data_IF_362243204478
#
_entry.id   IF_362243204478
#
_cell.length_a   1.000
_cell.length_b   1.000
_cell.length_c   1.000
_cell.angle_alpha   90.00
_cell.angle_beta   90.00
_cell.angle_gamma   90.00
#
_symmetry.space_group_name_H-M   'P 1'
#
loop_
_entity.id
_entity.type
_entity.pdbx_description
1 polymer ?
#
# COMPACT_ATOMS: atom_id res chain seq x y z
N UNK A 1 7.61 -13.36 -26.09
CA UNK A 1 5.68 -12.90 -26.18
C UNK A 1 4.77 -13.71 -26.04
N UNK A 2 4.11 -14.07 -24.99
CA UNK A 2 2.32 -15.20 -24.50
C UNK A 2 1.68 -14.55 -24.03
N UNK A 3 0.87 -13.85 -25.05
CA UNK A 3 -0.63 -13.58 -24.44
C UNK A 3 -1.25 -14.87 -23.82
N UNK A 4 -1.79 -14.62 -22.74
CA UNK A 4 -2.85 -15.18 -21.77
C UNK A 4 -3.82 -14.63 -21.86
N UNK A 5 -4.65 -15.01 -22.50
CA UNK A 5 -6.20 -14.73 -22.14
C UNK A 5 -6.70 -14.86 -20.82
N UNK A 6 -6.94 -13.52 -19.72
CA UNK A 6 -7.97 -13.88 -18.71
C UNK A 6 -9.20 -14.31 -18.99
N UNK A 7 -9.89 -15.70 -18.91
CA UNK A 7 -11.02 -15.91 -19.06
C UNK A 7 -11.79 -15.53 -17.97
N UNK A 8 -12.95 -14.23 -18.37
CA UNK A 8 -13.53 -13.77 -17.41
C UNK A 8 -14.88 -15.30 -16.87
N UNK A 9 -15.13 -15.78 -16.08
CA UNK A 9 -16.05 -16.86 -15.67
C UNK A 9 -17.35 -15.73 -15.00
N UNK A 10 -18.13 -15.19 -16.41
CA UNK A 10 -19.63 -14.37 -16.09
C UNK A 10 -20.18 -15.13 -14.89
N UNK A 11 -20.50 -15.36 -13.95
CA UNK A 11 -21.57 -15.55 -13.05
C UNK A 11 -22.79 -15.20 -13.42
N UNK A 12 -23.85 -15.93 -14.29
CA UNK A 12 -24.92 -15.57 -14.74
C UNK A 12 -26.23 -15.34 -13.21
N UNK A 13 -26.46 -14.32 -12.41
CA UNK A 13 -27.03 -14.23 -11.81
C UNK A 13 -28.28 -14.51 -12.54
N UNK A 14 -29.01 -15.16 -12.79
CA UNK A 14 -30.34 -15.46 -12.90
C UNK A 14 -31.71 -15.39 -11.65
N UNK A 15 -32.44 -14.85 -11.74
CA UNK A 15 -33.60 -14.84 -11.08
C UNK A 15 -34.44 -13.33 -11.21
N UNK A 16 -35.52 -13.01 -11.67
CA UNK A 16 -36.46 -13.91 -11.64
C UNK A 16 -37.65 -13.43 -10.92
N UNK A 17 -38.62 -12.65 -11.28
CA UNK A 17 -39.89 -12.02 -10.52
C UNK A 17 -39.85 -10.31 -9.97
N UNK A 18 -40.68 -9.52 -10.29
CA UNK A 18 -41.70 -8.19 -9.93
C UNK A 18 -41.53 -8.02 -8.67
N UNK A 19 -40.76 -7.27 -7.55
CA UNK A 19 -41.50 -6.80 -6.10
C UNK A 19 -40.69 -5.43 -6.56
N UNK A 20 -40.86 -4.44 -6.08
CA UNK A 20 -40.08 -2.78 -5.79
C UNK A 20 -40.02 -3.28 -4.33
N UNK A 21 -38.77 -3.33 -3.96
CA UNK A 21 -38.35 -2.49 -2.70
C UNK A 21 -37.06 -2.00 -2.95
N UNK A 22 -36.74 -0.37 -2.18
CA UNK A 22 -36.13 0.24 -1.99
C UNK A 22 -35.00 -0.61 -1.07
N UNK A 23 -33.95 -1.13 -1.85
CA UNK A 23 -33.08 -1.51 -0.96
C UNK A 23 -32.06 -0.69 -1.42
N UNK A 24 -31.44 0.22 -0.83
CA UNK A 24 -30.41 0.67 -0.72
C UNK A 24 -29.42 -0.37 -1.42
N UNK A 25 -29.18 -0.04 -2.81
CA UNK A 25 -27.82 -0.50 -3.14
C UNK A 25 -26.72 0.40 -2.90
N UNK A 26 -26.29 -0.55 -1.32
CA UNK A 26 -24.78 -0.78 -1.20
C UNK A 26 -24.59 -1.49 -2.07
N UNK A 27 -24.09 -1.39 -3.24
CA UNK A 27 -22.60 -1.44 -4.23
C UNK A 27 -21.88 -1.66 -3.36
N UNK A 28 -21.55 -3.23 -3.18
CA UNK A 28 -19.74 -3.39 -2.76
C UNK A 28 -19.22 -2.92 -3.46
N UNK A 29 -18.72 -1.51 -3.24
CA UNK A 29 -17.60 -0.91 -3.51
C UNK A 29 -16.08 -1.74 -3.80
N UNK A 30 -15.83 -2.96 -4.80
CA UNK A 30 -14.72 -3.49 -4.74
C UNK A 30 -13.44 -2.83 -4.54
N UNK A 31 -12.98 -3.06 -3.13
CA UNK A 31 -11.73 -1.58 -3.17
C UNK A 31 -10.86 -2.72 -3.44
N UNK A 32 -9.76 -2.15 -4.10
CA UNK A 32 -8.32 -2.66 -4.59
C UNK A 32 -7.53 -2.47 -3.37
N UNK A 33 -7.62 -2.52 -2.13
CA UNK A 33 -6.95 -2.51 -0.82
C UNK A 33 -6.76 -3.63 -0.83
N UNK A 34 -5.81 -4.10 -0.57
CA UNK A 34 -5.02 -5.66 -0.54
C UNK A 34 -4.68 -6.34 -1.44
N UNK A 35 -4.67 -5.76 -2.83
CA UNK A 35 -4.48 -6.04 -4.08
C UNK A 35 -2.65 -6.04 -4.17
N UNK A 36 -1.79 -6.73 -4.85
CA UNK A 36 -0.80 -6.99 -4.56
C UNK A 36 -0.11 -5.72 -6.03
N UNK A 37 1.13 -5.27 -4.84
CA UNK A 37 1.92 -3.51 -5.70
C UNK A 37 3.16 -3.66 -5.88
N UNK A 38 4.26 -3.29 -6.76
CA UNK A 38 5.63 -3.24 -6.75
C UNK A 38 5.91 -2.00 -5.92
N UNK A 39 7.05 -2.11 -5.17
CA UNK A 39 7.15 -0.75 -4.52
C UNK A 39 8.03 0.23 -5.72
N UNK A 40 8.12 1.36 -5.55
CA UNK A 40 8.75 1.80 -6.17
C UNK A 40 9.65 2.93 -4.97
N UNK A 41 11.16 2.98 -5.61
CA UNK A 41 12.03 4.33 -4.66
C UNK A 41 11.31 5.77 -5.00
N UNK A 42 10.93 6.46 -4.16
CA UNK A 42 10.62 7.62 -4.41
C UNK A 42 11.68 8.54 -4.77
N UNK A 43 12.95 8.25 -4.59
CA UNK A 43 14.07 9.17 -4.81
C UNK A 43 14.75 8.75 -6.22
N UNK A 44 14.68 8.71 -7.19
CA UNK A 44 15.76 8.51 -8.68
C UNK A 44 16.87 9.26 -8.06
N UNK A 45 17.67 8.23 -7.87
CA UNK A 45 19.14 8.77 -7.07
C UNK A 45 20.82 8.16 -7.92
N UNK A 46 20.76 9.20 -8.89
CA UNK A 46 21.87 9.29 -9.76
C UNK A 46 23.39 9.10 -9.17
N UNK A 47 23.69 9.13 -7.73
CA UNK A 47 24.42 8.94 -6.99
C UNK A 47 24.71 7.34 -6.57
N UNK A 48 23.39 7.00 -6.86
CA UNK A 48 23.73 5.31 -6.84
C UNK A 48 24.79 4.29 -7.99
N UNK A 49 25.52 3.54 -7.44
CA UNK A 49 26.70 3.10 -8.54
C UNK A 49 25.58 2.56 -9.53
N UNK A 50 26.02 3.04 -11.07
CA UNK A 50 25.53 2.26 -12.50
C UNK A 50 23.83 2.80 -12.48
N UNK A 51 23.32 3.82 -11.97
CA UNK A 51 21.80 4.74 -11.98
C UNK A 51 22.50 5.76 -12.57
N UNK A 52 23.87 6.26 -12.98
CA UNK A 52 23.57 7.78 -13.41
C UNK A 52 23.00 7.38 -14.83
N UNK A 53 22.31 8.66 -15.33
CA UNK A 53 22.12 8.80 -16.87
C UNK A 53 20.75 7.65 -16.85
N UNK A 54 20.16 7.02 -16.14
CA UNK A 54 19.21 6.01 -16.27
C UNK A 54 18.08 6.65 -16.57
N UNK A 55 17.24 7.07 -17.40
CA UNK A 55 15.53 7.56 -17.56
C UNK A 55 14.17 6.62 -16.77
N UNK A 56 13.71 6.88 -16.13
CA UNK A 56 12.17 6.56 -16.09
C UNK A 56 11.59 5.53 -17.10
N UNK A 57 12.41 5.44 -18.38
CA UNK A 57 11.59 4.39 -19.57
C UNK A 57 12.44 3.33 -19.13
N UNK A 58 13.88 3.54 -18.36
CA UNK A 58 14.95 2.21 -18.67
C UNK A 58 14.51 1.61 -16.93
N UNK A 59 13.69 1.10 -16.73
CA UNK A 59 13.22 0.58 -15.92
C UNK A 59 13.19 -0.65 -15.79
N UNK A 60 12.85 -1.30 -16.87
CA UNK A 60 12.91 -2.37 -17.23
C UNK A 60 14.53 -3.28 -17.16
N UNK A 61 15.47 -2.37 -17.37
CA UNK A 61 17.04 -2.90 -17.62
C UNK A 61 17.51 -2.28 -16.49
N UNK A 62 17.02 -1.67 -15.60
CA UNK A 62 18.06 -1.08 -14.40
C UNK A 62 16.91 -1.11 -13.35
N UNK A 63 16.09 -2.39 -12.89
CA UNK A 63 14.98 -2.06 -11.83
C UNK A 63 15.51 -2.04 -10.38
N UNK A 64 17.18 -2.28 -10.22
CA UNK A 64 17.71 -1.67 -9.04
C UNK A 64 17.70 0.01 -8.74
N UNK A 65 17.43 0.84 -9.65
CA UNK A 65 17.46 2.02 -9.15
C UNK A 65 16.18 2.47 -9.28
N UNK A 66 15.28 2.01 -9.66
CA UNK A 66 14.05 2.47 -8.91
C UNK A 66 13.12 1.38 -8.09
N UNK A 67 13.30 0.18 -7.49
CA UNK A 67 13.06 -0.55 -7.23
C UNK A 67 13.67 -0.50 -5.91
N UNK A 68 13.52 -0.89 -4.44
CA UNK A 68 13.96 -1.39 -3.42
C UNK A 68 14.81 -2.66 -3.60
N UNK A 69 15.57 -2.99 -3.22
CA UNK A 69 16.45 -4.74 -3.41
C UNK A 69 15.81 -5.52 -2.39
N UNK A 70 16.05 -6.40 -2.65
CA UNK A 70 15.23 -7.97 -1.64
C UNK A 70 16.17 -7.67 -0.02
N UNK A 71 17.63 -7.24 -0.22
CA UNK A 71 18.82 -7.12 0.50
C UNK A 71 17.90 -5.87 1.65
N UNK A 72 17.48 -4.85 0.73
CA UNK A 72 16.91 -3.35 1.58
C UNK A 72 16.21 -3.74 2.24
N UNK A 73 14.76 -4.52 1.48
CA UNK A 73 13.76 -4.93 2.26
C UNK A 73 13.81 -5.62 3.42
N UNK A 74 14.51 -6.41 3.38
CA UNK A 74 15.12 -7.99 4.74
C UNK A 74 16.20 -6.80 5.61
N UNK A 75 16.74 -6.15 5.40
CA UNK A 75 17.54 -5.29 6.39
C UNK A 75 16.02 -4.19 6.91
N UNK A 76 15.49 -3.66 6.43
CA UNK A 76 14.49 -3.01 6.99
C UNK A 76 12.77 -3.65 7.22
N UNK A 77 13.13 -4.84 7.14
CA UNK A 77 11.48 -5.41 7.80
C UNK A 77 11.27 -4.90 9.31
N UNK A 78 11.71 -4.07 9.83
CA UNK A 78 11.52 -3.30 11.02
C UNK A 78 10.60 -2.19 10.84
N UNK A 79 10.69 -2.08 9.16
CA UNK A 79 9.98 -0.86 8.83
C UNK A 79 8.92 -0.97 7.79
N UNK A 80 8.27 0.32 7.67
CA UNK A 80 7.19 0.54 6.82
C UNK A 80 7.88 0.81 5.43
N UNK A 81 7.47 0.59 4.51
CA UNK A 81 7.47 0.77 3.04
C UNK A 81 6.22 1.64 2.12
N UNK A 82 6.53 2.82 1.70
CA UNK A 82 5.54 3.37 1.40
C UNK A 82 5.90 3.79 -0.13
N UNK A 83 5.32 3.68 -1.33
CA UNK A 83 4.95 3.93 -2.63
C UNK A 83 4.05 4.54 -3.34
N UNK A 84 4.05 5.71 -3.84
CA UNK A 84 2.90 6.88 -4.03
C UNK A 84 3.55 6.40 -5.99
N UNK A 85 1.80 6.28 -6.22
CA UNK A 85 1.98 6.35 -8.01
C UNK A 85 2.26 5.00 -8.49
N UNK A 86 2.17 4.05 -7.56
CA UNK A 86 2.23 2.50 -8.35
C UNK A 86 1.20 2.03 -8.77
N UNK A 87 1.50 2.03 -10.56
CA UNK A 87 0.37 2.07 -11.79
C UNK A 87 -1.34 1.10 -11.38
N UNK A 88 -0.49 0.14 -10.72
CA UNK A 88 -1.38 -1.17 -10.34
C UNK A 88 -2.69 -0.81 -9.21
N UNK A 89 -2.08 0.17 -8.34
CA UNK A 89 -2.71 0.80 -7.00
C UNK A 89 -3.96 2.21 -7.97
N UNK A 90 -3.58 2.55 -8.95
CA UNK A 90 -4.95 3.69 -9.32
C UNK A 90 -4.74 4.63 -7.85
N UNK A 91 -5.69 5.23 -7.33
CA UNK A 91 -5.43 5.95 -6.50
C UNK A 91 -5.21 5.90 -5.16
N UNK A 92 -5.01 4.39 -5.33
CA UNK A 92 -4.12 4.01 -3.26
C UNK A 92 -2.76 4.19 -3.62
N UNK A 93 -2.33 3.73 -2.38
CA UNK A 93 -0.92 4.02 -1.92
C UNK A 93 -0.36 2.20 -2.06
N UNK A 94 0.59 2.08 -2.58
CA UNK A 94 1.06 0.59 -2.33
C UNK A 94 2.64 0.62 -1.43
N UNK A 95 2.22 -0.31 -0.37
CA UNK A 95 2.40 -0.41 1.27
C UNK A 95 2.89 -1.91 1.49
N UNK A 96 4.16 -1.96 2.37
CA UNK A 96 4.68 -3.05 2.67
C UNK A 96 4.77 -2.61 4.02
N UNK A 97 4.38 -3.42 5.05
CA UNK A 97 4.34 -3.42 6.53
C UNK A 97 5.34 -4.12 6.91
N UNK A 98 5.99 -3.30 8.09
CA UNK A 98 6.80 -4.12 8.95
C UNK A 98 6.38 -5.39 9.63
N UNK A 99 6.99 -6.41 9.68
CA UNK A 99 7.03 -7.49 9.74
C UNK A 99 6.55 -8.87 8.86
N UNK A 100 6.25 -8.07 7.43
CA UNK A 100 5.88 -8.69 6.12
C UNK A 100 7.40 -9.86 6.18
N UNK A 101 6.43 -11.09 5.31
CA UNK A 101 7.09 -12.29 5.03
C UNK A 101 8.34 -11.94 3.93
N UNK A 102 9.43 -12.63 4.14
CA UNK A 102 10.61 -12.16 3.57
C UNK A 102 10.22 -12.67 1.93
N UNK A 103 10.53 -11.64 1.13
CA UNK A 103 9.99 -12.06 -0.17
C UNK A 103 11.01 -13.56 -0.62
N UNK A 104 9.69 -14.11 -1.95
CA UNK A 104 10.12 -15.48 -2.07
C UNK A 104 10.92 -15.45 -3.04
N UNK A 105 11.37 -14.33 -3.94
CA UNK A 105 12.82 -13.86 -4.67
C UNK A 105 13.03 -12.43 -4.65
N UNK A 106 14.15 -12.32 -5.26
CA UNK A 106 14.84 -10.83 -4.96
C UNK A 106 14.40 -9.95 -6.56
N UNK A 107 13.66 -10.82 -7.19
CA UNK A 107 12.89 -10.07 -8.51
C UNK A 107 11.51 -9.40 -7.91
N UNK A 108 11.19 -9.40 -6.76
CA UNK A 108 9.66 -8.68 -6.31
C UNK A 108 9.26 -8.07 -5.06
N UNK A 109 9.86 -6.66 -5.48
CA UNK A 109 9.70 -5.98 -4.20
C UNK A 109 8.30 -5.67 -3.97
N UNK A 110 7.25 -6.57 -3.40
CA UNK A 110 6.30 -6.33 -3.69
C UNK A 110 5.74 -6.05 -2.51
N UNK A 111 4.03 -5.44 -2.42
CA UNK A 111 3.75 -4.68 -1.35
C UNK A 111 1.95 -4.88 -1.83
N UNK A 112 1.18 -4.19 -0.81
CA UNK A 112 -0.28 -4.64 -1.50
C UNK A 112 -1.03 -2.74 -1.27
N UNK A 113 -2.18 -2.17 -1.77
CA UNK A 113 -2.31 -0.91 -2.06
C UNK A 113 -3.05 -0.72 -0.94
N UNK A 114 -2.93 0.21 -0.53
CA UNK A 114 -3.11 0.71 0.75
C UNK A 114 -4.37 2.01 0.58
N UNK A 115 -5.62 2.36 1.54
CA UNK A 115 -6.05 3.75 1.12
C UNK A 115 -6.16 4.32 2.22
N UNK A 116 -6.09 5.38 2.08
CA UNK A 116 -6.11 6.21 3.62
C UNK A 116 -7.57 6.07 4.33
N UNK A 117 -7.57 6.00 5.78
CA UNK A 117 -8.12 5.82 6.94
C UNK A 117 -8.14 6.68 7.63
N UNK A 118 -9.86 6.67 8.45
CA UNK A 118 -9.84 7.58 9.57
C UNK A 118 -9.96 6.41 10.53
N UNK A 119 -10.54 5.33 10.39
CA UNK A 119 -10.68 4.09 11.36
C UNK A 119 -10.59 2.68 10.62
N UNK A 120 -10.91 1.45 11.53
CA UNK A 120 -10.96 -0.04 11.13
C UNK A 120 -11.78 -0.17 10.34
N UNK A 121 -13.19 0.53 10.13
CA UNK A 121 -14.30 0.32 9.25
C UNK A 121 -14.23 0.94 7.24
N UNK A 122 -13.23 1.75 7.69
CA UNK A 122 -12.79 2.02 5.99
C UNK A 122 -11.67 1.01 5.54
N UNK A 123 -11.24 0.14 5.85
CA UNK A 123 -10.47 -0.77 5.55
C UNK A 123 -10.62 -2.07 5.49
N UNK A 124 -12.25 -2.01 5.15
CA UNK A 124 -12.89 -3.47 4.26
C UNK A 124 -12.37 -3.77 3.42
N UNK A 125 -11.80 -5.10 3.33
CA UNK A 125 -11.33 -5.65 1.80
C UNK A 125 -12.10 -7.00 1.87
N UNK A 126 -12.40 -7.52 0.56
CA UNK A 126 -12.49 -8.96 0.31
C UNK A 126 -11.63 -10.01 0.63
N UNK A 127 -10.05 -9.60 0.43
CA UNK A 127 -8.90 -10.74 0.48
C UNK A 127 -8.04 -10.63 1.86
N UNK A 128 -8.35 -9.81 2.96
CA UNK A 128 -7.77 -9.81 4.02
C UNK A 128 -8.00 -9.07 4.99
N UNK A 129 -7.51 -9.11 6.23
CA UNK A 129 -7.84 -8.32 7.76
C UNK A 129 -7.05 -7.17 7.66
N UNK A 130 -7.41 -5.90 7.62
CA UNK A 130 -6.52 -4.31 7.39
C UNK A 130 -7.27 -3.64 8.43
N UNK A 131 -6.44 -2.76 9.35
CA UNK A 131 -6.49 -2.22 10.12
C UNK A 131 -6.11 -0.66 9.60
N UNK A 132 -6.44 0.18 11.10
CA UNK A 132 -6.54 1.37 10.16
C UNK A 132 -5.55 2.17 11.22
N UNK A 133 -3.91 2.30 10.56
CA UNK A 133 -2.76 3.09 11.43
C UNK A 133 -1.92 3.77 10.72
N UNK A 134 -1.01 4.16 11.21
CA UNK A 134 -0.26 5.71 10.70
C UNK A 134 0.99 4.81 10.03
N UNK A 135 1.60 4.68 9.03
CA UNK A 135 2.36 4.76 8.49
C UNK A 135 4.15 5.71 8.54
N UNK A 136 4.24 6.82 8.58
CA UNK A 136 4.83 7.90 8.43
C UNK A 136 5.46 7.79 9.65
N UNK A 137 5.48 7.36 10.97
CA UNK A 137 6.25 7.37 11.88
C UNK A 137 6.31 6.15 12.36
N UNK A 138 7.55 5.75 12.52
CA UNK A 138 8.01 4.45 13.57
C UNK A 138 6.96 4.70 15.37
N UNK A 139 5.92 3.52 15.28
CA UNK A 139 5.68 3.75 16.54
C UNK A 139 5.97 3.77 17.53
N UNK A 140 7.12 3.88 18.26
CA UNK A 140 7.97 4.12 19.53
C UNK A 140 8.48 5.47 19.15
N UNK A 141 8.94 6.07 17.89
CA UNK A 141 8.83 7.42 17.68
C UNK A 141 7.80 8.33 18.10
N UNK A 142 6.35 8.02 17.63
CA UNK A 142 5.15 8.29 18.20
C UNK A 142 4.69 8.23 19.54
N UNK A 143 5.34 7.59 20.06
CA UNK A 143 5.01 7.01 21.94
C UNK A 143 6.27 8.00 22.20
N UNK A 144 7.39 8.31 22.21
CA UNK A 144 8.15 9.22 22.29
C UNK A 144 7.98 10.39 22.51
N UNK A 145 7.37 10.42 21.23
CA UNK A 145 6.96 12.19 21.12
C UNK A 145 5.56 12.71 21.95
N UNK A 146 4.50 11.57 21.61
CA UNK A 146 3.27 12.00 23.02
C UNK A 146 4.04 11.81 24.36
N UNK A 147 4.69 11.24 24.93
CA UNK A 147 5.33 11.24 26.38
C UNK A 147 6.30 12.25 26.39
N UNK A 148 6.96 12.70 26.05
CA UNK A 148 7.74 13.88 25.78
C UNK A 148 7.15 15.19 25.42
N UNK A 149 6.29 15.66 24.77
CA UNK A 149 5.53 17.01 24.42
C UNK A 149 4.06 17.02 25.42
N UNK A 150 4.18 18.32 25.50
CA UNK A 150 2.45 18.50 26.23
C UNK A 150 1.88 18.52 25.00
N UNK A 151 0.40 17.52 25.41
CA UNK A 151 -0.65 17.70 24.86
C UNK A 151 -1.14 18.93 23.64
N UNK A 152 -0.88 19.63 23.85
CA UNK A 152 -1.09 21.00 22.63
C UNK A 152 0.41 21.26 21.92
N UNK A 153 1.27 20.87 22.31
CA UNK A 153 3.04 20.70 21.65
C UNK A 153 2.10 19.34 20.22
N UNK A 154 1.99 18.14 21.02
CA UNK A 154 1.66 17.19 20.37
C UNK A 154 0.79 17.43 19.22
N UNK A 155 -0.12 18.25 19.51
CA UNK A 155 -1.12 18.25 18.39
C UNK A 155 -0.92 20.00 17.55
N UNK A 156 -0.22 20.38 17.80
CA UNK A 156 0.32 21.45 16.92
C UNK A 156 1.31 20.81 16.05
N UNK A 157 2.22 19.90 16.39
CA UNK A 157 3.05 19.00 15.75
C UNK A 157 2.19 17.82 14.61
N UNK A 158 1.50 17.20 15.76
CA UNK A 158 1.18 16.07 14.90
C UNK A 158 -0.54 15.85 14.85
N UNK A 159 -1.08 16.94 15.06
CA UNK A 159 -2.37 16.96 15.24
C UNK A 159 -2.95 17.05 13.47
N UNK A 160 -2.17 17.64 12.85
CA UNK A 160 -2.16 17.49 11.25
C UNK A 160 -1.96 16.35 10.57
N UNK A 161 -1.50 15.29 11.29
CA UNK A 161 -0.94 14.37 10.42
C UNK A 161 -1.91 12.93 10.61
N UNK A 162 -3.21 13.19 11.49
CA UNK A 162 -4.33 12.51 11.14
C UNK A 162 -4.22 12.07 9.68
N UNK A 163 -4.19 12.69 8.76
CA UNK A 163 -4.19 12.22 7.33
C UNK A 163 -2.88 10.80 7.15
N UNK A 164 -2.25 10.51 8.25
CA UNK A 164 -1.40 9.82 7.50
C UNK A 164 -1.55 8.10 7.95
N UNK A 165 -2.75 7.95 8.26
CA UNK A 165 -3.63 6.58 8.30
C UNK A 165 -3.84 6.22 6.91
N UNK A 166 -2.93 4.41 6.79
CA UNK A 166 -3.35 3.95 6.17
C UNK A 166 -4.10 2.14 6.03
N UNK A 167 -4.81 1.98 5.41
CA UNK A 167 -5.01 0.59 5.79
C UNK A 167 -4.22 -0.76 5.47
N UNK A 168 -3.66 -1.25 7.36
CA UNK A 168 -2.84 -2.04 6.73
C UNK A 168 -2.71 -3.44 7.35
N UNK A 169 -1.99 -4.24 6.78
CA UNK A 169 -2.35 -6.25 7.13
C UNK A 169 -2.54 -5.90 9.14
N UNK A 170 -3.18 -6.29 9.56
CA UNK A 170 -3.37 -6.25 10.98
C UNK A 170 -2.06 -7.13 11.64
N UNK A 171 -1.51 -6.68 12.16
CA UNK A 171 0.08 -7.60 12.91
C UNK A 171 -0.55 -8.34 14.01
#
# INVERSE_FOLDING_TARGET
MAMHPRLSTSIRCALGGLAVLLLSAGSCVDTDIGAPCQLQKDRFDESLPGCRGVSPDDIAQHPECFHPTAGELNQGKAKDYISFGAAECDNLTCVRSRGEPDLASETEPSGYCSGECINDQDCASENGKFSCRALVFDDEFLHYLADTLSPEEYNRYLGRLENSKFCTRAQ
#
